data_IF_127256201235
#
_entry.id   IF_127256201235
#
_cell.length_a   1.000
_cell.length_b   1.000
_cell.length_c   1.000
_cell.angle_alpha   90.00
_cell.angle_beta   90.00
_cell.angle_gamma   90.00
#
_symmetry.space_group_name_H-M   'P 1'
#
loop_
_entity.id
_entity.type
_entity.pdbx_description
1 polymer ?
#
# COMPACT_ATOMS: atom_id res chain seq x y z
N UNK A 1 12.04 -19.80 -11.75
CA UNK A 1 11.13 -18.41 -11.19
C UNK A 1 11.02 -18.22 -9.64
N UNK A 2 11.30 -18.91 -9.09
CA UNK A 2 11.61 -18.76 -7.35
C UNK A 2 12.67 -18.46 -7.14
N UNK A 3 13.98 -18.40 -7.98
CA UNK A 3 15.07 -17.79 -7.28
C UNK A 3 14.88 -16.50 -8.02
N UNK A 4 14.20 -15.97 -8.84
CA UNK A 4 14.36 -14.71 -9.66
C UNK A 4 13.65 -13.88 -8.28
N UNK A 5 12.27 -14.41 -7.85
CA UNK A 5 11.70 -13.31 -6.91
C UNK A 5 12.27 -13.40 -5.58
N UNK A 6 13.45 -14.79 -5.13
CA UNK A 6 14.21 -13.98 -3.59
C UNK A 6 15.20 -13.29 -3.99
N UNK A 7 15.72 -13.13 -5.30
CA UNK A 7 16.80 -12.43 -5.46
C UNK A 7 16.69 -10.58 -5.37
N UNK A 8 15.29 -10.58 -6.03
CA UNK A 8 14.35 -9.35 -6.05
C UNK A 8 13.95 -9.25 -4.60
N UNK A 9 13.64 -9.87 -3.93
CA UNK A 9 13.57 -9.35 -2.64
C UNK A 9 14.50 -8.76 -1.80
N UNK A 10 15.41 -10.02 -1.81
CA UNK A 10 16.57 -9.45 -1.05
C UNK A 10 17.45 -8.21 -1.48
N UNK A 11 17.56 -7.87 -2.82
CA UNK A 11 18.09 -6.87 -3.09
C UNK A 11 17.27 -5.51 -2.90
N UNK A 12 16.01 -5.50 -2.81
CA UNK A 12 14.82 -4.27 -2.67
C UNK A 12 15.30 -4.49 -1.03
N UNK A 13 15.03 -5.39 -0.25
CA UNK A 13 15.55 -5.18 0.97
C UNK A 13 16.35 -4.57 1.40
N UNK A 14 17.33 -4.81 0.92
CA UNK A 14 19.06 -3.89 1.22
C UNK A 14 19.15 -2.46 0.05
N UNK A 15 18.47 -2.10 -0.57
CA UNK A 15 17.97 -0.46 -1.43
C UNK A 15 17.20 0.22 -0.27
N UNK A 16 17.93 1.08 0.13
CA UNK A 16 17.22 2.68 0.94
C UNK A 16 17.38 3.40 0.51
N UNK A 17 16.46 4.36 0.41
CA UNK A 17 16.27 5.52 -0.46
C UNK A 17 17.05 6.33 0.41
N UNK A 18 17.40 7.30 -0.45
CA UNK A 18 18.11 8.65 -0.44
C UNK A 18 17.06 9.70 0.44
N UNK A 19 17.49 10.94 0.33
CA UNK A 19 16.75 11.92 0.99
C UNK A 19 16.04 12.30 -0.04
N UNK A 20 16.62 12.45 -1.34
CA UNK A 20 15.26 12.80 -2.80
C UNK A 20 14.59 12.03 -3.04
N UNK A 21 15.28 10.37 -2.96
CA UNK A 21 14.08 9.38 -2.74
C UNK A 21 13.00 9.47 -1.97
N UNK A 22 13.01 10.12 -0.80
CA UNK A 22 11.81 10.11 0.17
C UNK A 22 11.32 11.39 -0.41
N UNK A 23 11.67 12.45 -0.56
CA UNK A 23 11.19 12.98 -1.57
C UNK A 23 10.14 12.54 -2.96
N UNK A 24 9.95 11.42 -3.88
CA UNK A 24 9.54 10.93 -4.53
C UNK A 24 8.39 9.90 -3.50
N UNK A 25 8.64 9.48 -2.65
CA UNK A 25 7.42 8.86 -1.66
C UNK A 25 6.69 9.93 -1.33
N UNK A 26 7.24 10.83 -1.36
CA UNK A 26 6.04 12.15 -0.79
C UNK A 26 5.36 12.83 -1.81
N UNK A 27 5.83 12.82 -3.04
CA UNK A 27 5.55 12.93 -4.09
C UNK A 27 4.52 11.66 -4.42
N UNK A 28 4.61 10.51 -4.41
CA UNK A 28 3.97 9.27 -4.74
C UNK A 28 2.42 9.28 -3.86
N UNK A 29 2.69 9.78 -2.65
CA UNK A 29 1.76 9.58 -1.11
C UNK A 29 0.74 10.80 -1.59
N UNK A 30 1.05 12.17 -2.29
CA UNK A 30 0.48 13.51 -2.91
C UNK A 30 -0.40 13.04 -3.75
N UNK A 31 0.17 12.08 -5.01
CA UNK A 31 -0.89 12.11 -5.82
C UNK A 31 -1.95 10.82 -5.82
N UNK A 32 -1.57 9.88 -4.58
CA UNK A 32 -2.72 9.07 -4.47
C UNK A 32 -3.56 9.69 -3.37
N UNK A 33 -3.56 10.76 -2.24
CA UNK A 33 -4.20 11.49 -1.45
C UNK A 33 -4.96 12.15 -2.19
N UNK A 34 -4.71 13.00 -3.82
CA UNK A 34 -5.01 13.75 -4.70
C UNK A 34 -6.23 13.25 -5.58
N UNK A 35 -5.96 11.69 -5.51
CA UNK A 35 -7.09 10.61 -6.23
C UNK A 35 -8.58 10.22 -5.05
N UNK A 36 -7.46 9.86 -3.72
CA UNK A 36 -8.37 9.36 -2.45
C UNK A 36 -9.26 10.00 -2.20
N UNK A 37 -8.72 11.29 -1.55
CA UNK A 37 -9.42 12.12 -0.95
C UNK A 37 -10.81 12.39 -1.88
N UNK A 38 -10.59 12.99 -2.99
CA UNK A 38 -11.97 13.70 -3.41
C UNK A 38 -12.91 12.28 -3.26
N UNK A 39 -11.91 11.34 -4.20
CA UNK A 39 -13.25 10.44 -3.97
C UNK A 39 -13.97 9.53 -2.89
N UNK A 40 -12.42 9.49 -1.79
CA UNK A 40 -13.42 8.95 -0.86
C UNK A 40 -14.07 10.03 -0.12
N UNK A 41 -14.32 11.06 0.25
CA UNK A 41 -15.33 12.37 0.64
C UNK A 41 -16.36 12.29 -0.28
N UNK A 42 -16.61 12.59 -1.52
CA UNK A 42 -17.33 12.58 -2.53
C UNK A 42 -18.63 11.29 -2.42
N UNK A 43 -18.07 10.07 -1.94
CA UNK A 43 -18.80 9.00 -2.08
C UNK A 43 -19.22 8.29 -0.77
N UNK A 44 -18.63 9.21 0.35
CA UNK A 44 -19.17 9.51 1.76
C UNK A 44 -18.02 8.25 2.22
N UNK A 45 -16.93 7.38 1.69
CA UNK A 45 -16.57 6.13 2.15
C UNK A 45 -15.35 6.83 2.97
N UNK A 46 -15.11 8.21 3.31
CA UNK A 46 -14.38 8.62 3.89
C UNK A 46 -15.46 9.43 5.33
N UNK A 47 -15.32 9.27 6.25
CA UNK A 47 -16.11 9.44 7.33
C UNK A 47 -14.84 10.30 8.71
N UNK A 48 -14.81 11.99 8.46
CA UNK A 48 -13.64 12.06 9.83
C UNK A 48 -14.15 12.44 10.72
N UNK A 49 -15.73 12.58 10.39
CA UNK A 49 -16.16 12.53 12.17
C UNK A 49 -16.10 11.35 13.29
N UNK A 50 -15.34 9.77 12.05
CA UNK A 50 -15.23 8.70 12.98
C UNK A 50 -13.90 8.63 13.40
N UNK A 51 -13.01 9.46 13.56
CA UNK A 51 -11.44 9.39 14.08
C UNK A 51 -11.22 9.49 15.38
N UNK A 52 -10.33 8.22 15.17
CA UNK A 52 -10.19 7.12 17.06
C UNK A 52 -9.15 8.29 17.59
N UNK A 53 -9.46 8.67 18.34
CA UNK A 53 -8.79 9.39 19.67
C UNK A 53 -7.72 8.73 20.41
N UNK A 54 -7.70 7.56 20.64
CA UNK A 54 -6.86 6.62 21.58
C UNK A 54 -5.35 6.40 20.99
N UNK A 55 -4.43 7.10 21.25
CA UNK A 55 -3.05 7.22 20.75
C UNK A 55 -2.61 5.97 20.60
N UNK A 56 -2.51 5.18 22.12
CA UNK A 56 -1.95 3.97 21.93
C UNK A 56 -2.38 2.70 21.30
N UNK A 57 -3.72 2.63 21.10
CA UNK A 57 -4.17 1.84 20.52
C UNK A 57 -3.63 2.51 18.42
N UNK A 58 -4.01 3.39 18.22
CA UNK A 58 -2.96 3.88 17.04
C UNK A 58 -1.92 3.30 16.69
N UNK A 59 -0.72 3.64 17.88
CA UNK A 59 0.37 3.09 18.09
C UNK A 59 0.59 1.76 17.96
N UNK A 60 -0.06 1.07 18.36
CA UNK A 60 0.03 -0.41 18.51
C UNK A 60 -0.22 -1.06 17.52
N UNK A 61 -1.76 -0.97 16.59
CA UNK A 61 -2.31 -1.16 15.97
C UNK A 61 -1.36 -1.02 14.68
N UNK A 62 -1.04 0.77 14.40
CA UNK A 62 -0.04 0.91 13.46
C UNK A 62 1.26 0.43 13.15
N UNK A 63 2.20 -0.01 14.31
CA UNK A 63 3.46 -0.98 14.16
C UNK A 63 2.74 -2.37 13.62
N UNK A 64 1.83 -2.86 14.10
CA UNK A 64 1.45 -4.28 13.70
C UNK A 64 1.06 -4.05 12.15
N UNK A 65 0.36 -3.25 11.60
CA UNK A 65 0.31 -2.29 10.28
C UNK A 65 1.01 -2.58 9.24
N UNK A 66 2.30 -1.90 9.88
CA UNK A 66 3.65 -1.31 9.30
C UNK A 66 4.19 -3.00 8.93
N UNK A 67 4.07 -4.33 9.71
CA UNK A 67 4.37 -5.31 9.35
C UNK A 67 3.78 -5.94 8.69
N UNK A 68 2.47 -6.21 9.02
CA UNK A 68 1.59 -6.53 8.52
C UNK A 68 0.17 -5.84 8.05
N UNK A 69 -0.31 -5.33 6.90
CA UNK A 69 0.12 -5.77 5.29
C UNK A 69 0.77 -4.80 5.16
N UNK A 70 1.47 -3.73 5.41
CA UNK A 70 2.50 -2.96 4.62
C UNK A 70 3.78 -3.84 3.91
N UNK A 71 4.41 -4.10 4.85
CA UNK A 71 5.79 -4.97 4.34
C UNK A 71 5.61 -5.82 3.65
N UNK A 72 4.67 -6.94 3.95
CA UNK A 72 4.34 -8.10 3.58
C UNK A 72 4.06 -8.06 2.01
N UNK A 73 2.79 -7.16 2.01
CA UNK A 73 2.16 -7.15 1.29
C UNK A 73 3.58 -6.20 -0.31
N UNK A 74 4.00 -5.37 -0.02
CA UNK A 74 4.65 -4.74 -0.59
C UNK A 74 6.00 -6.26 -1.03
N UNK A 75 6.46 -7.09 0.11
CA UNK A 75 7.21 -7.71 -0.12
C UNK A 75 7.07 -8.61 -1.30
N UNK A 76 5.76 -9.01 -1.46
CA UNK A 76 5.04 -9.97 -2.38
C UNK A 76 4.99 -9.04 -3.89
N UNK A 77 3.88 -8.04 -4.12
CA UNK A 77 3.62 -7.66 -4.96
C UNK A 77 4.76 -6.27 -5.45
N UNK A 78 5.46 -5.48 -5.10
CA UNK A 78 6.67 -5.00 -5.12
C UNK A 78 7.54 -5.73 -5.58
N UNK A 79 8.37 -5.98 -4.29
CA UNK A 79 10.00 -6.59 -4.45
C UNK A 79 10.38 -7.81 -5.30
N UNK A 80 9.08 -9.13 -4.60
CA UNK A 80 8.92 -9.98 -5.47
C UNK A 80 8.34 -9.89 -6.97
N UNK A 81 7.47 -9.09 -7.25
CA UNK A 81 6.92 -9.30 -8.71
C UNK A 81 7.07 -8.28 -9.35
N UNK A 82 7.97 -6.95 -9.29
CA UNK A 82 8.65 -6.06 -9.91
C UNK A 82 9.97 -5.90 -10.46
N UNK A 83 10.29 -5.63 -11.56
CA UNK A 83 11.80 -5.49 -11.84
C UNK A 83 13.10 -4.89 -10.76
N UNK A 84 13.91 -5.40 -10.44
CA UNK A 84 14.89 -4.59 -9.78
C UNK A 84 15.76 -3.90 -10.36
N UNK A 85 16.74 -3.28 -10.26
CA UNK A 85 17.74 -2.64 -10.98
C UNK A 85 19.00 -3.69 -10.93
N UNK A 86 19.20 -4.00 -9.60
CA UNK A 86 20.77 -5.14 -9.54
C UNK A 86 20.35 -6.52 -9.70
N UNK A 87 18.98 -7.04 -10.50
CA UNK A 87 18.92 -8.34 -10.66
C UNK A 87 17.91 -8.20 -12.30
N UNK A 88 17.73 -6.99 -12.58
CA UNK A 88 17.00 -7.37 -13.86
C UNK A 88 17.59 -6.33 -15.37
N UNK A 89 17.67 -6.72 -15.93
CA UNK A 89 18.30 -6.05 -17.46
C UNK A 89 18.04 -4.35 -17.33
N UNK A 90 18.55 -3.40 -17.62
CA UNK A 90 18.38 -1.81 -17.71
C UNK A 90 16.86 -1.75 -18.65
N UNK A 91 16.84 -2.55 -19.90
CA UNK A 91 15.32 -2.98 -20.64
C UNK A 91 14.27 -2.78 -19.83
N UNK A 92 14.52 -3.49 -18.64
CA UNK A 92 13.21 -3.94 -17.85
C UNK A 92 12.79 -2.65 -16.88
N UNK A 93 13.80 -1.67 -17.01
CA UNK A 93 13.52 -0.57 -15.80
C UNK A 93 13.16 0.69 -16.51
N UNK A 94 12.87 0.70 -17.67
CA UNK A 94 12.80 2.22 -18.37
C UNK A 94 10.74 2.36 -17.76
N UNK A 95 10.99 3.70 -18.03
CA UNK A 95 9.30 3.87 -17.63
C UNK A 95 8.03 2.99 -17.84
N UNK A 96 8.56 2.93 -19.51
CA UNK A 96 7.13 2.42 -20.24
C UNK A 96 7.17 1.04 -19.96
N UNK A 97 8.22 0.25 -19.66
CA UNK A 97 8.78 -1.19 -19.56
C UNK A 97 7.94 -1.77 -18.21
N UNK A 98 8.81 -0.95 -17.15
CA UNK A 98 8.12 -0.78 -16.09
C UNK A 98 6.64 -0.90 -15.65
N UNK A 99 5.91 0.39 -16.60
CA UNK A 99 4.91 0.76 -16.04
C UNK A 99 3.79 -0.76 -16.80
N UNK A 100 4.17 -1.39 -17.71
CA UNK A 100 3.90 -2.56 -18.16
C UNK A 100 4.02 -3.78 -17.30
N UNK A 101 5.63 -3.71 -17.02
CA UNK A 101 5.69 -4.89 -16.45
C UNK A 101 4.46 -4.87 -14.88
N UNK A 102 4.07 -3.49 -14.16
CA UNK A 102 3.54 -3.43 -13.23
C UNK A 102 1.87 -3.88 -13.03
N UNK A 103 1.40 -3.47 -14.26
CA UNK A 103 0.03 -3.87 -14.50
C UNK A 103 -0.86 -4.97 -13.58
N UNK A 104 0.12 -5.99 -14.16
CA UNK A 104 -0.06 -7.71 -13.43
C UNK A 104 -0.01 -8.16 -11.50
N UNK A 105 1.23 -7.38 -11.20
CA UNK A 105 1.32 -7.30 -9.73
C UNK A 105 0.10 -6.19 -9.21
N UNK A 106 -0.01 -5.10 -10.08
CA UNK A 106 -0.93 -4.05 -9.11
C UNK A 106 -2.52 -4.62 -9.32
N UNK A 107 -2.91 -5.15 -10.65
CA UNK A 107 -3.86 -6.01 -10.61
C UNK A 107 -4.00 -7.18 -10.11
N UNK A 108 -3.29 -8.03 -9.43
CA UNK A 108 -3.10 -8.97 -8.41
C UNK A 108 -3.33 -8.86 -7.06
N UNK A 109 -2.52 -7.35 -6.89
CA UNK A 109 -3.36 -6.88 -5.49
C UNK A 109 -4.47 -6.46 -5.31
N UNK A 110 -5.19 -5.71 -6.20
CA UNK A 110 -6.45 -5.21 -5.87
C UNK A 110 -7.31 -6.96 -6.10
N UNK A 111 -7.24 -7.18 -6.84
CA UNK A 111 -7.87 -9.13 -6.87
C UNK A 111 -7.74 -9.89 -5.18
N UNK A 112 -6.59 -9.88 -4.69
CA UNK A 112 -6.20 -10.39 -3.62
C UNK A 112 -7.09 -9.92 -2.52
N UNK A 113 -7.72 -8.63 -2.61
CA UNK A 113 -8.49 -8.13 -1.23
C UNK A 113 -9.86 -8.47 -1.61
N UNK A 114 -10.16 -8.87 -2.37
CA UNK A 114 -11.56 -9.56 -2.82
C UNK A 114 -11.77 -10.99 -1.66
N UNK A 115 -10.31 -11.81 -1.21
CA UNK A 115 -10.11 -13.09 -0.62
C UNK A 115 -9.65 -12.44 0.89
N UNK A 116 -10.56 -11.48 1.47
CA UNK A 116 -10.54 -11.18 2.55
C UNK A 116 -10.79 -12.29 3.61
N UNK A 117 -10.36 -12.76 4.58
CA UNK A 117 -11.02 -13.98 5.65
C UNK A 117 -11.91 -13.32 6.54
N UNK A 118 -11.73 -12.19 6.86
CA UNK A 118 -12.57 -12.15 7.96
C UNK A 118 -14.26 -11.78 7.45
N UNK A 119 -15.12 -11.99 8.41
CA UNK A 119 -16.30 -12.08 7.37
C UNK A 119 -16.93 -10.71 7.94
N UNK A 120 -16.32 -9.92 9.10
CA UNK A 120 -17.12 -8.71 9.24
C UNK A 120 -16.11 -7.50 8.72
N UNK A 121 -15.46 -7.65 8.02
CA UNK A 121 -14.98 -6.54 7.29
C UNK A 121 -15.23 -6.73 5.40
N UNK A 122 -15.43 -8.05 5.34
CA UNK A 122 -15.73 -8.77 3.85
C UNK A 122 -16.31 -7.59 2.96
N UNK A 123 -17.39 -6.73 3.54
CA UNK A 123 -17.97 -5.88 2.71
C UNK A 123 -17.91 -4.84 2.22
N UNK A 124 -16.49 -4.07 3.23
CA UNK A 124 -15.20 -3.42 3.04
C UNK A 124 -14.08 -3.18 2.02
N UNK A 125 -13.82 -4.66 1.92
CA UNK A 125 -12.60 -5.63 1.04
C UNK A 125 -13.52 -5.61 -0.66
N UNK A 126 -14.88 -6.02 -0.61
CA UNK A 126 -15.24 -6.62 -1.83
C UNK A 126 -16.17 -4.60 -2.52
N UNK A 127 -16.41 -3.58 -1.56
CA UNK A 127 -16.69 -2.44 -2.26
C UNK A 127 -15.95 -1.86 -3.22
N UNK A 128 -16.23 -1.59 -4.22
CA UNK A 128 -15.51 -0.89 -5.23
C UNK A 128 -14.91 0.51 -5.38
N UNK A 129 -15.36 1.16 -4.08
CA UNK A 129 -14.48 2.12 -3.70
C UNK A 129 -13.18 2.32 -2.76
N UNK A 130 -13.18 1.08 -2.42
CA UNK A 130 -12.67 0.12 -1.27
C UNK A 130 -11.34 0.00 -2.76
N UNK A 131 -11.89 -0.65 -3.77
CA UNK A 131 -10.89 -1.66 -4.71
C UNK A 131 -10.35 -0.37 -5.25
N UNK A 132 -10.79 0.97 -5.80
CA UNK A 132 -10.08 2.24 -6.50
C UNK A 132 -9.59 2.77 -5.55
N UNK A 133 -9.53 2.35 -4.50
CA UNK A 133 -8.82 3.37 -3.27
C UNK A 133 -7.64 2.87 -3.20
N UNK A 134 -7.60 1.39 -2.99
CA UNK A 134 -6.50 0.51 -2.66
C UNK A 134 -5.49 0.08 -4.52
N UNK A 135 -6.48 0.15 -5.47
CA UNK A 135 -5.83 0.71 -7.12
C UNK A 135 -4.98 1.89 -7.14
N UNK A 136 -4.97 3.06 -6.41
CA UNK A 136 -4.79 4.29 -6.28
C UNK A 136 -3.22 4.01 -5.79
N UNK A 137 -3.41 3.64 -4.39
CA UNK A 137 -2.47 3.18 -3.20
C UNK A 137 -1.47 2.15 -4.00
N UNK A 138 -1.81 1.34 -4.41
CA UNK A 138 -1.13 0.30 -5.10
C UNK A 138 -0.41 1.19 -6.32
N UNK A 139 -0.51 1.76 -6.83
CA UNK A 139 0.06 2.12 -8.34
C UNK A 139 1.18 3.63 -7.63
N UNK A 140 0.59 4.09 -6.38
CA UNK A 140 1.76 5.35 -6.16
C UNK A 140 2.45 4.46 -4.74
N UNK A 141 2.56 2.93 -4.69
CA UNK A 141 3.62 2.07 -4.02
C UNK A 141 4.43 1.56 -4.90
N UNK A 142 3.89 1.10 -6.15
CA UNK A 142 4.90 1.12 -7.31
C UNK A 142 5.69 1.98 -8.01
N UNK A 143 5.11 3.54 -7.89
CA UNK A 143 6.13 4.38 -8.24
C UNK A 143 6.76 4.82 -7.10
N UNK A 144 6.50 4.41 -6.26
CA UNK A 144 7.85 5.02 -4.80
C UNK A 144 8.57 4.14 -4.81
N UNK A 145 8.48 2.63 -5.23
CA UNK A 145 9.34 1.80 -5.61
C UNK A 145 10.21 2.22 -6.39
N UNK A 146 9.73 2.24 -7.89
CA UNK A 146 10.54 2.53 -9.03
C UNK A 146 11.68 3.68 -8.31
N UNK A 147 10.87 5.06 -7.88
CA UNK A 147 11.65 6.04 -8.35
C UNK A 147 12.64 5.98 -7.06
N UNK A 148 12.45 4.95 -6.09
CA UNK A 148 13.99 5.06 -5.72
C UNK A 148 14.97 3.41 -5.66
N UNK A 149 14.59 3.17 -6.70
CA UNK A 149 15.27 2.22 -7.06
C UNK A 149 15.19 0.48 -7.01
N UNK A 150 13.86 0.46 -6.62
CA UNK A 150 13.65 -0.71 -5.90
C UNK A 150 13.46 -0.75 -4.73
N UNK A 151 13.38 -0.04 -3.75
CA UNK A 151 13.12 0.00 -2.16
C UNK A 151 11.90 -0.88 -1.93
N UNK A 152 11.94 -1.69 -1.22
CA UNK A 152 11.13 -2.14 -0.38
C UNK A 152 10.46 -1.61 0.63
N UNK A 153 11.78 -1.18 1.27
CA UNK A 153 11.17 -0.26 2.55
C UNK A 153 10.60 1.33 1.81
N UNK A 154 10.99 2.17 1.06
CA UNK A 154 9.91 3.12 0.18
C UNK A 154 8.67 2.55 0.25
N UNK A 155 8.69 1.55 -0.51
CA UNK A 155 6.93 1.03 -0.94
C UNK A 155 6.08 0.62 0.29
N UNK A 156 6.84 0.28 1.41
CA UNK A 156 6.39 -0.11 2.54
C UNK A 156 5.66 0.72 3.54
N UNK A 157 6.14 2.18 3.07
CA UNK A 157 6.30 3.43 4.08
C UNK A 157 4.80 4.53 3.02
N UNK A 158 5.14 3.98 1.74
CA UNK A 158 3.98 4.79 1.33
C UNK A 158 2.83 3.66 0.87
N UNK A 159 3.00 2.27 1.41
CA UNK A 159 1.40 1.62 1.54
C UNK A 159 1.10 2.41 3.07
N UNK A 160 1.91 2.11 4.06
CA UNK A 160 1.66 2.01 5.56
C UNK A 160 0.81 3.63 5.96
N UNK A 161 1.34 4.80 5.36
CA UNK A 161 1.16 6.40 5.54
C UNK A 161 -0.50 6.45 5.27
N UNK A 162 -1.11 5.82 4.06
CA UNK A 162 -2.52 5.92 3.30
C UNK A 162 -3.02 4.97 4.46
N UNK A 163 -3.00 3.66 4.85
CA UNK A 163 -3.79 2.89 5.76
C UNK A 163 -3.83 3.63 7.15
N UNK A 164 -2.74 4.17 7.55
CA UNK A 164 -2.92 4.39 9.58
C UNK A 164 -3.98 6.03 8.97
N UNK A 165 -3.88 7.00 8.10
CA UNK A 165 -4.32 7.73 7.80
C UNK A 165 -6.34 7.44 7.61
N UNK A 166 -6.22 6.79 6.76
CA UNK A 166 -7.83 5.91 6.37
C UNK A 166 -8.47 5.42 7.42
N UNK A 167 -7.75 4.43 8.41
CA UNK A 167 -7.91 3.63 9.09
C UNK A 167 -8.49 4.58 10.70
N UNK A 168 -7.60 5.69 10.75
CA UNK A 168 -8.02 5.96 12.08
C UNK A 168 -8.32 7.68 11.78
N UNK A 169 -8.07 7.89 10.74
CA UNK A 169 -8.98 9.66 10.70
C UNK A 169 -9.69 10.04 9.75
N UNK A 170 -10.15 9.06 9.14
CA UNK A 170 -10.91 9.04 7.81
C UNK A 170 -12.00 7.89 7.62
N UNK A 171 -11.77 7.21 9.13
CA UNK A 171 -13.29 6.30 9.58
C UNK A 171 -13.45 4.84 9.23
N UNK A 172 -11.98 4.46 9.09
CA UNK A 172 -12.02 3.12 8.27
C UNK A 172 -11.82 2.04 9.61
N UNK A 173 -11.55 2.39 11.03
CA UNK A 173 -11.67 1.96 11.96
C UNK A 173 -12.85 1.10 12.75
N UNK A 174 -14.01 2.31 11.86
CA UNK A 174 -15.68 1.68 12.23
C UNK A 174 -16.20 0.98 11.01
N UNK A 175 -15.80 0.89 9.82
CA UNK A 175 -15.92 0.54 8.60
C UNK A 175 -15.41 -1.18 8.78
N UNK A 176 -14.41 -1.19 9.51
CA UNK A 176 -13.69 -2.43 9.64
C UNK A 176 -14.65 -3.17 10.87
N UNK A 177 -15.55 -2.82 11.39
CA UNK A 177 -16.16 -3.38 12.85
C UNK A 177 -15.38 -3.44 13.93
N UNK A 178 -13.79 -2.56 13.96
CA UNK A 178 -13.49 -2.90 15.21
C UNK A 178 -13.88 -1.97 16.57
N UNK A 179 -15.00 -1.26 16.02
CA UNK A 179 -15.70 -0.11 17.75
C UNK A 179 -16.69 -1.04 17.91
N UNK A 180 -17.10 -2.32 17.27
CA UNK A 180 -17.85 -3.56 17.82
C UNK A 180 -17.31 -4.64 18.68
N UNK A 181 -15.85 -4.54 19.05
CA UNK A 181 -15.26 -5.41 19.86
C UNK A 181 -14.92 -4.51 20.93
N UNK A 182 -15.37 -4.00 21.39
CA UNK A 182 -14.67 -2.78 22.72
C UNK A 182 -15.79 -2.80 23.41
N UNK A 183 -16.28 -3.74 23.55
CA UNK A 183 -17.92 -3.73 24.51
C UNK A 183 -17.85 -4.93 24.94
N UNK A 184 -16.47 -4.92 25.86
CA UNK A 184 -16.67 -6.21 26.88
C UNK A 184 -16.08 -4.96 28.35
#
# INVERSE_FOLDING_TARGET
MLRLFWRRLAASALTFPTLRGWGYVAAALGASAAVSLPLGLATGFFNPRQRVRDTSLVLRVSAGAFVVPALLEEAVFRAALLPHPAVDPAGALGPAAFARAAVGPLALFVVAHLANPRPQSRAVFQDWRFLALAGALGAACSAAYWATGGSLAAAAVAHHVPIVVWMFGLGGWQRLGFDRQGGR
#
